data_IF_554932447820
#
_entry.id   IF_554932447820
#
_cell.length_a   1.000
_cell.length_b   1.000
_cell.length_c   1.000
_cell.angle_alpha   90.00
_cell.angle_beta   90.00
_cell.angle_gamma   90.00
#
_symmetry.space_group_name_H-M   'P 1'
#
loop_
_entity.id
_entity.type
_entity.pdbx_description
1 polymer ?
#
# COMPACT_ATOMS: atom_id res chain seq x y z
N UNK A 1 -9.27 25.08 -3.83
CA UNK A 1 -10.53 25.87 -3.35
C UNK A 1 -11.15 24.59 -3.51
N UNK A 2 -12.25 24.61 -2.13
CA UNK A 2 -13.42 23.63 -2.28
C UNK A 2 -14.44 24.56 -2.42
N UNK A 3 -15.06 24.02 -3.69
CA UNK A 3 -16.45 24.80 -4.39
C UNK A 3 -17.72 23.60 -3.92
N UNK A 4 -18.59 24.29 -3.33
CA UNK A 4 -19.64 23.54 -3.69
C UNK A 4 -20.68 24.18 -4.72
N UNK A 5 -21.21 23.17 -5.57
CA UNK A 5 -22.17 23.19 -6.68
C UNK A 5 -23.74 22.94 -6.46
N UNK A 6 -24.21 24.26 -6.30
CA UNK A 6 -25.78 24.49 -5.88
C UNK A 6 -26.87 23.49 -6.51
N UNK A 7 -26.40 23.14 -7.84
CA UNK A 7 -27.34 22.45 -9.00
C UNK A 7 -27.04 21.03 -8.68
N UNK A 8 -25.83 20.76 -8.62
CA UNK A 8 -25.06 19.04 -8.53
C UNK A 8 -25.33 18.77 -7.32
N UNK A 9 -25.66 19.73 -5.70
CA UNK A 9 -25.13 18.86 -4.16
C UNK A 9 -23.72 18.57 -4.42
N UNK A 10 -23.03 18.68 -5.45
CA UNK A 10 -21.86 18.03 -5.28
C UNK A 10 -20.45 18.91 -4.31
N UNK A 11 -18.96 18.64 -4.01
CA UNK A 11 -18.56 19.34 -4.22
C UNK A 11 -17.34 19.16 -5.09
N UNK A 12 -16.81 20.55 -5.29
CA UNK A 12 -15.33 20.35 -6.52
C UNK A 12 -14.21 20.92 -5.76
N UNK A 13 -13.14 19.93 -6.44
CA UNK A 13 -11.73 21.15 -5.93
C UNK A 13 -11.00 21.09 -6.98
N UNK A 14 -10.66 22.77 -6.78
CA UNK A 14 -10.74 23.65 -8.46
C UNK A 14 -9.06 24.13 -7.52
N UNK A 15 -7.97 24.39 -7.67
CA UNK A 15 -7.02 25.24 -8.17
C UNK A 15 -7.43 26.74 -7.40
N UNK A 16 -6.37 27.23 -6.50
CA UNK A 16 -6.74 28.25 -6.07
C UNK A 16 -6.34 29.53 -7.10
N UNK A 17 -5.67 29.15 -8.14
CA UNK A 17 -5.48 30.40 -9.20
C UNK A 17 -6.85 30.35 -10.24
N UNK A 18 -7.80 29.43 -10.20
CA UNK A 18 -9.16 29.53 -10.89
C UNK A 18 -10.22 29.73 -10.41
N UNK A 19 -9.83 29.77 -9.14
CA UNK A 19 -11.19 30.31 -8.01
C UNK A 19 -11.80 31.82 -7.88
N UNK A 20 -11.04 32.45 -9.25
CA UNK A 20 -11.45 33.74 -9.45
C UNK A 20 -12.37 33.62 -10.59
N UNK A 21 -12.63 32.80 -11.63
CA UNK A 21 -13.31 32.47 -12.72
C UNK A 21 -14.28 31.49 -12.65
N UNK A 22 -14.48 31.07 -11.46
CA UNK A 22 -16.01 30.72 -10.79
C UNK A 22 -17.12 31.20 -11.13
N UNK A 23 -18.49 31.01 -11.76
CA UNK A 23 -19.84 31.97 -11.52
C UNK A 23 -20.56 31.57 -9.97
N UNK A 24 -20.26 32.65 -9.12
CA UNK A 24 -20.41 32.69 -7.30
C UNK A 24 -22.10 32.60 -7.71
N UNK A 25 -22.80 32.47 -8.75
CA UNK A 25 -24.43 31.68 -8.75
C UNK A 25 -24.54 30.55 -8.58
N UNK A 26 -23.51 29.92 -8.95
CA UNK A 26 -23.49 28.15 -8.90
C UNK A 26 -23.11 27.72 -7.84
N UNK A 27 -21.72 28.33 -7.82
CA UNK A 27 -20.34 27.35 -6.65
C UNK A 27 -20.27 28.91 -5.66
N UNK A 28 -20.47 27.90 -4.79
CA UNK A 28 -20.66 28.74 -3.36
C UNK A 28 -18.45 28.39 -2.68
N UNK A 29 -17.80 29.05 -2.63
CA UNK A 29 -16.62 28.81 -1.77
C UNK A 29 -16.99 28.62 -0.75
N UNK A 30 -16.43 27.24 -0.13
CA UNK A 30 -16.81 26.47 1.00
C UNK A 30 -15.07 26.71 2.16
N UNK A 31 -14.23 26.92 1.08
CA UNK A 31 -13.07 26.90 1.59
C UNK A 31 -12.02 26.71 0.69
N UNK A 32 -10.66 27.01 1.62
CA UNK A 32 -9.21 26.28 0.86
C UNK A 32 -8.89 25.16 1.04
N UNK A 33 -8.62 23.53 0.72
CA UNK A 33 -8.31 23.07 0.96
C UNK A 33 -6.66 23.40 1.13
N UNK A 34 -5.86 23.43 2.40
CA UNK A 34 -4.63 24.00 2.31
C UNK A 34 -4.11 22.23 1.81
N UNK A 35 -3.29 21.98 1.25
CA UNK A 35 -2.18 21.21 1.08
C UNK A 35 -1.31 21.15 2.04
N UNK A 36 -0.59 20.05 2.63
CA UNK A 36 0.08 20.28 3.78
C UNK A 36 1.46 20.46 2.99
N UNK A 37 1.62 21.99 3.36
CA UNK A 37 2.63 22.29 2.23
C UNK A 37 3.48 22.55 3.61
N UNK A 38 4.15 22.08 4.69
CA UNK A 38 4.90 21.89 5.63
C UNK A 38 5.66 20.76 5.53
N UNK A 39 6.78 20.92 4.86
CA UNK A 39 8.09 20.49 4.10
C UNK A 39 8.78 19.74 5.54
N UNK A 40 8.00 19.38 6.64
CA UNK A 40 8.93 18.44 7.47
C UNK A 40 7.84 17.63 8.35
N UNK A 41 7.85 16.53 7.65
CA UNK A 41 7.63 15.42 7.92
C UNK A 41 8.71 14.61 9.39
N UNK A 42 8.65 15.21 10.00
CA UNK A 42 9.96 13.99 10.84
C UNK A 42 10.11 12.58 10.20
N UNK A 43 10.97 12.64 9.60
CA UNK A 43 11.32 11.02 8.93
C UNK A 43 10.85 10.18 9.81
N UNK A 44 9.87 8.82 9.24
CA UNK A 44 9.81 8.41 10.15
C UNK A 44 10.48 7.31 10.66
N UNK A 45 10.75 7.31 12.62
CA UNK A 45 11.85 6.01 13.10
C UNK A 45 12.04 5.20 12.14
N UNK A 46 13.37 4.74 12.36
CA UNK A 46 13.46 3.30 11.71
C UNK A 46 12.99 2.50 12.59
N UNK A 47 11.35 1.40 11.92
CA UNK A 47 10.77 0.75 12.38
C UNK A 47 11.42 -0.52 12.19
N UNK A 48 11.72 -1.46 13.26
CA UNK A 48 11.60 -2.85 13.30
C UNK A 48 10.67 -3.20 11.86
N UNK A 49 11.28 -4.22 11.07
CA UNK A 49 10.19 -5.25 9.83
C UNK A 49 10.07 -6.03 10.66
N UNK A 50 8.48 -6.55 10.85
CA UNK A 50 8.20 -7.73 11.35
C UNK A 50 8.39 -9.17 10.37
N UNK A 51 9.38 -9.82 11.44
CA UNK A 51 9.49 -11.05 10.60
C UNK A 51 8.31 -12.02 9.54
N UNK A 52 8.99 -12.33 8.18
CA UNK A 52 8.07 -12.57 7.10
C UNK A 52 7.59 -14.37 7.90
N UNK A 53 6.23 -14.59 7.37
CA UNK A 53 5.63 -15.51 7.77
C UNK A 53 5.99 -16.44 6.46
N UNK A 54 5.35 -17.97 6.62
CA UNK A 54 5.33 -18.90 5.38
C UNK A 54 4.76 -18.11 4.01
N UNK A 55 3.61 -17.59 4.16
CA UNK A 55 3.21 -17.00 2.87
C UNK A 55 3.56 -16.01 2.24
N UNK A 56 4.84 -15.09 3.08
CA UNK A 56 5.26 -13.42 2.64
C UNK A 56 6.50 -14.19 1.94
N UNK A 57 6.99 -15.50 2.52
CA UNK A 57 8.50 -16.09 2.43
C UNK A 57 7.87 -16.82 0.50
N UNK A 58 7.22 -17.36 0.77
CA UNK A 58 6.13 -18.10 -0.49
C UNK A 58 5.94 -17.18 -1.84
N UNK A 59 5.44 -15.98 -1.18
CA UNK A 59 5.00 -14.98 -2.30
C UNK A 59 5.89 -14.94 -2.74
N UNK A 60 6.96 -13.95 -2.16
CA UNK A 60 8.05 -13.29 -2.49
C UNK A 60 8.56 -14.04 -3.60
N UNK A 61 8.93 -15.48 -3.22
CA UNK A 61 10.09 -16.14 -4.28
C UNK A 61 8.93 -16.03 -5.70
N UNK A 62 7.63 -16.88 -6.01
CA UNK A 62 6.73 -16.85 -7.04
C UNK A 62 6.50 -15.28 -7.62
N UNK A 63 6.82 -14.52 -6.54
CA UNK A 63 6.30 -12.86 -7.48
C UNK A 63 7.69 -12.95 -8.36
N UNK A 64 8.82 -13.69 -8.09
CA UNK A 64 10.36 -13.05 -8.64
C UNK A 64 10.01 -14.26 -10.30
N UNK A 65 9.31 -14.99 -10.06
CA UNK A 65 8.82 -16.01 -10.98
C UNK A 65 7.50 -15.84 -11.82
N UNK A 66 7.06 -15.13 -11.88
CA UNK A 66 6.15 -14.24 -12.27
C UNK A 66 6.37 -13.33 -13.37
N UNK A 67 6.96 -12.64 -12.69
CA UNK A 67 7.87 -11.36 -12.98
C UNK A 67 9.01 -11.29 -14.47
N UNK A 68 9.53 -12.80 -14.03
CA UNK A 68 10.81 -13.04 -15.07
C UNK A 68 9.50 -13.19 -16.44
N UNK A 69 8.04 -14.04 -16.24
CA UNK A 69 7.85 -14.87 -17.24
C UNK A 69 6.94 -13.86 -17.70
N UNK A 70 6.41 -12.49 -16.98
CA UNK A 70 5.14 -11.22 -17.07
C UNK A 70 5.96 -10.10 -17.10
N UNK A 71 6.21 -9.43 -17.66
CA UNK A 71 7.10 -8.10 -17.18
C UNK A 71 5.74 -7.39 -17.23
N UNK A 72 5.90 -6.24 -16.49
CA UNK A 72 5.48 -4.87 -16.21
C UNK A 72 3.29 -5.74 -15.23
N UNK A 73 3.85 -6.79 -14.52
CA UNK A 73 2.39 -7.31 -14.25
C UNK A 73 2.43 -6.65 -12.41
N UNK A 74 0.94 -6.89 -11.93
CA UNK A 74 0.33 -5.62 -10.88
C UNK A 74 1.20 -6.48 -9.65
N UNK A 75 1.31 -5.72 -8.76
CA UNK A 75 1.51 -6.62 -7.45
C UNK A 75 0.22 -7.48 -6.97
N UNK A 76 -0.69 -6.66 -7.53
CA UNK A 76 -2.22 -7.08 -6.96
C UNK A 76 -2.73 -8.41 -7.67
N UNK A 77 -2.65 -8.30 -8.90
CA UNK A 77 -2.73 -9.32 -9.26
C UNK A 77 -1.87 -10.63 -9.27
N UNK A 78 -0.62 -10.20 -8.60
CA UNK A 78 0.34 -11.41 -8.07
C UNK A 78 0.30 -11.57 -7.00
N UNK A 79 -0.01 -11.13 -5.72
CA UNK A 79 -1.09 -11.70 -4.91
C UNK A 79 -2.50 -12.52 -4.63
N UNK A 80 -3.09 -12.10 -6.03
CA UNK A 80 -4.87 -13.28 -6.31
C UNK A 80 -3.86 -14.29 -7.00
N UNK A 81 -3.56 -14.13 -7.55
CA UNK A 81 -2.91 -15.75 -7.79
C UNK A 81 -2.14 -16.49 -7.43
N UNK A 82 -0.56 -16.35 -6.32
CA UNK A 82 -0.40 -17.05 -5.85
C UNK A 82 -0.80 -16.88 -4.24
N UNK A 83 -2.16 -16.53 -4.09
CA UNK A 83 -2.65 -17.19 -3.45
C UNK A 83 -3.70 -17.72 -3.32
N UNK A 84 -4.00 -18.64 -4.54
CA UNK A 84 -4.76 -19.53 -5.32
C UNK A 84 -3.73 -20.92 -5.61
N UNK A 85 -2.98 -20.27 -5.40
CA UNK A 85 -1.42 -21.68 -6.11
C UNK A 85 -1.36 -21.77 -4.46
N UNK A 86 -1.26 -21.20 -3.24
CA UNK A 86 -1.02 -21.24 -1.65
C UNK A 86 -1.84 -22.28 -1.34
N UNK A 87 -3.44 -22.49 -1.78
CA UNK A 87 -4.27 -22.89 -1.10
C UNK A 87 -4.41 -24.62 -2.03
N UNK A 88 -4.04 -24.41 -2.87
CA UNK A 88 -3.48 -25.38 -3.76
C UNK A 88 -1.89 -26.31 -3.83
N UNK A 89 -0.92 -25.72 -3.04
CA UNK A 89 -0.24 -26.29 -3.30
C UNK A 89 0.26 -27.53 -1.46
N UNK A 90 0.87 -28.72 -2.44
CA UNK A 90 1.44 -29.65 -1.19
C UNK A 90 1.98 -29.49 -0.29
N UNK A 91 1.11 -30.17 1.19
CA UNK A 91 1.61 -30.03 2.68
C UNK A 91 3.17 -30.21 2.54
N UNK A 92 4.01 -31.07 1.80
CA UNK A 92 4.91 -30.67 2.16
C UNK A 92 6.09 -29.05 1.85
N UNK A 93 5.77 -28.67 1.17
CA UNK A 93 5.91 -27.09 0.56
C UNK A 93 5.34 -26.42 1.63
N UNK A 94 4.12 -26.62 2.00
CA UNK A 94 3.90 -25.56 3.17
C UNK A 94 4.42 -26.11 4.72
N UNK A 95 4.74 -27.20 4.57
CA UNK A 95 5.65 -27.20 5.84
C UNK A 95 7.00 -26.84 5.91
N UNK A 96 7.61 -26.68 4.31
CA UNK A 96 8.90 -26.11 4.21
C UNK A 96 8.97 -24.84 4.21
N UNK A 97 7.96 -24.28 3.57
CA UNK A 97 7.96 -22.89 4.28
C UNK A 97 7.44 -22.36 5.39
N UNK A 98 6.85 -23.16 6.22
CA UNK A 98 7.12 -22.85 8.08
C UNK A 98 7.95 -23.12 8.65
N UNK A 99 8.66 -23.53 7.70
CA UNK A 99 10.18 -23.74 8.60
C UNK A 99 11.06 -23.13 8.37
N UNK A 100 10.89 -22.14 7.28
CA UNK A 100 11.64 -21.17 6.82
C UNK A 100 11.37 -19.61 7.79
N UNK A 101 9.80 -19.74 8.28
CA UNK A 101 8.98 -18.73 8.74
C UNK A 101 9.54 -19.04 10.21
N UNK A 102 9.85 -19.91 10.30
CA UNK A 102 10.08 -20.38 11.91
C UNK A 102 11.99 -19.96 12.39
N UNK A 103 12.40 -20.22 10.93
CA UNK A 103 13.71 -19.41 10.97
C UNK A 103 14.23 -18.51 11.45
N UNK A 104 13.29 -17.83 10.35
CA UNK A 104 13.28 -16.38 10.34
C UNK A 104 12.41 -15.26 11.51
N UNK A 105 11.68 -16.57 12.03
CA UNK A 105 11.58 -15.73 13.49
C UNK A 105 12.22 -15.42 14.77
N UNK A 106 13.50 -16.92 14.68
CA UNK A 106 14.32 -17.21 15.54
C UNK A 106 15.23 -16.26 15.23
N UNK A 107 16.01 -15.96 13.67
CA UNK A 107 16.58 -15.24 13.38
C UNK A 107 16.33 -13.23 14.03
N UNK A 108 15.24 -13.16 13.92
CA UNK A 108 14.56 -12.09 14.06
C UNK A 108 14.68 -11.60 16.05
N UNK A 109 14.19 -12.75 16.67
CA UNK A 109 14.33 -12.59 18.20
C UNK A 109 16.16 -12.46 18.41
N UNK A 110 17.34 -13.14 17.64
CA UNK A 110 18.20 -13.03 18.01
C UNK A 110 19.10 -11.42 17.90
N UNK A 111 18.54 -10.77 16.60
CA UNK A 111 19.07 -9.77 15.81
C UNK A 111 18.22 -8.65 17.11
N UNK A 112 17.08 -8.72 17.36
CA UNK A 112 16.08 -8.11 17.91
C UNK A 112 15.81 -8.78 19.35
N UNK A 113 16.39 -8.64 20.39
CA UNK A 113 16.52 -9.26 21.60
C UNK A 113 15.45 -8.45 22.21
N UNK A 114 15.05 -7.23 21.99
CA UNK A 114 14.20 -5.89 22.94
C UNK A 114 13.12 -6.26 22.04
N UNK A 115 12.62 -6.85 21.01
CA UNK A 115 11.81 -6.26 19.92
C UNK A 115 10.49 -7.04 20.50
#
# INVERSE_FOLDING_TARGET
CILYDAQEKTYRLVPVSDSKFVDLKRFKVMGYARGIDDGITPAPKPRIPRPPNAWIIYRSHKSKEIRKKVPHVTAGYISTLVSQMWKQENCAIRLLYNDKAIEAQKLHKAMYPNY
#
